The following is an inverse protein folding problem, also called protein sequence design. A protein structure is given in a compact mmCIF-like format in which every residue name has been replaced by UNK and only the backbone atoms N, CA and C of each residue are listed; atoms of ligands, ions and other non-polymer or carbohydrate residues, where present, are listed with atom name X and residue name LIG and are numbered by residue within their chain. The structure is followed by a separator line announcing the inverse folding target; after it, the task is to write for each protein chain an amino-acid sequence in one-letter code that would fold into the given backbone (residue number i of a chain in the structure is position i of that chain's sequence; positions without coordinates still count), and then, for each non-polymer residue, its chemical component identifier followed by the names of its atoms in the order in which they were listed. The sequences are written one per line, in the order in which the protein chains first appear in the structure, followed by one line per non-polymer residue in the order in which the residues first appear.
data_IF_086150581346
#
_entry.id   IF_086150581346
#
_cell.length_a   1.000
_cell.length_b   1.000
_cell.length_c   1.000
_cell.angle_alpha   90.00
_cell.angle_beta   90.00
_cell.angle_gamma   90.00
#
_symmetry.space_group_name_H-M   'P 1'
#
loop_
_entity.id
_entity.type
_entity.pdbx_description
1 polymer ?
#
# COMPACT_ATOMS: atom_id res chain seq x y z
N UNK A 1 38.48 4.50 1.32
CA UNK A 1 37.05 5.18 0.89
C UNK A 1 36.39 4.98 -0.21
N UNK A 2 35.05 4.75 -0.16
CA UNK A 2 33.94 4.44 -1.10
C UNK A 2 34.17 5.87 -2.25
N UNK A 3 34.73 6.00 -3.50
CA UNK A 3 34.52 7.16 -4.26
C UNK A 3 32.81 7.67 -4.69
N UNK A 4 32.56 8.79 -3.97
CA UNK A 4 31.01 8.80 -4.66
C UNK A 4 31.14 9.81 -5.42
N UNK A 5 30.70 9.38 -6.46
CA UNK A 5 30.26 10.46 -7.70
C UNK A 5 29.76 11.82 -7.50
N UNK A 6 29.82 12.83 -8.28
CA UNK A 6 29.23 14.05 -8.91
C UNK A 6 27.97 13.98 -9.16
N UNK A 7 27.16 13.34 -9.74
CA UNK A 7 26.00 12.92 -10.27
C UNK A 7 26.11 11.49 -10.16
N UNK A 8 24.34 11.46 -10.31
CA UNK A 8 23.84 9.96 -10.47
C UNK A 8 22.87 9.68 -11.59
N UNK A 9 22.62 8.47 -11.68
CA UNK A 9 21.49 8.14 -12.52
C UNK A 9 20.36 8.31 -11.58
N UNK A 10 19.08 9.01 -11.90
CA UNK A 10 17.69 8.92 -11.35
C UNK A 10 16.16 8.92 -12.31
N UNK A 11 15.15 7.97 -12.00
CA UNK A 11 13.98 7.95 -12.85
C UNK A 11 13.07 9.31 -12.19
N UNK A 12 13.01 10.14 -13.50
CA UNK A 12 12.45 11.75 -12.59
C UNK A 12 11.52 11.87 -13.28
N UNK A 13 10.34 11.90 -12.70
CA UNK A 13 8.99 12.21 -13.12
C UNK A 13 8.70 13.56 -13.90
N UNK A 14 8.35 13.62 -14.76
CA UNK A 14 8.15 14.57 -15.29
C UNK A 14 6.71 15.51 -15.34
N UNK A 15 5.67 14.67 -15.63
CA UNK A 15 4.47 14.81 -15.74
C UNK A 15 3.44 13.38 -15.81
N UNK A 16 2.22 13.72 -15.87
CA UNK A 16 1.44 12.64 -15.80
C UNK A 16 1.77 11.59 -17.19
N UNK A 17 2.13 10.51 -16.58
CA UNK A 17 2.92 8.96 -17.47
C UNK A 17 4.62 9.47 -17.80
N UNK A 18 5.08 10.38 -17.89
CA UNK A 18 6.23 10.73 -18.07
C UNK A 18 7.58 10.80 -17.29
N UNK A 19 7.91 9.45 -17.04
CA UNK A 19 9.23 8.87 -16.46
C UNK A 19 10.31 8.77 -17.45
N UNK A 20 11.23 9.80 -17.04
CA UNK A 20 12.63 9.80 -17.83
C UNK A 20 13.62 9.23 -17.43
N UNK A 21 14.81 8.86 -17.13
CA UNK A 21 15.89 7.84 -16.60
C UNK A 21 16.65 9.57 -17.20
N UNK A 22 17.19 10.33 -15.88
CA UNK A 22 18.36 11.64 -15.89
C UNK A 22 19.21 11.34 -15.16
N UNK A 23 20.68 11.95 -15.61
CA UNK A 23 21.49 11.88 -14.79
C UNK A 23 21.56 13.11 -13.50
N UNK A 24 21.36 12.96 -12.68
CA UNK A 24 21.03 14.37 -11.65
C UNK A 24 22.51 14.47 -10.71
N UNK A 25 22.23 15.75 -10.19
CA UNK A 25 23.48 15.87 -8.90
C UNK A 25 23.41 14.86 -8.08
N UNK A 26 24.40 14.39 -7.26
CA UNK A 26 24.42 13.50 -6.15
C UNK A 26 23.88 14.61 -5.25
N UNK A 27 22.72 13.89 -4.33
CA UNK A 27 22.64 15.29 -3.00
C UNK A 27 23.59 14.96 -2.33
N UNK A 28 23.19 16.07 -1.45
CA UNK A 28 24.61 16.67 -0.46
C UNK A 28 23.94 16.42 0.93
N UNK A 29 24.91 15.82 1.47
CA UNK A 29 24.30 15.64 3.01
C UNK A 29 24.99 16.71 4.09
N UNK A 30 23.75 16.47 5.12
CA UNK A 30 24.61 17.44 6.09
C UNK A 30 24.97 16.87 7.55
N UNK A 31 25.18 17.46 8.36
CA UNK A 31 25.84 16.85 10.14
C UNK A 31 25.03 15.52 10.65
N UNK A 32 23.48 16.04 10.39
CA UNK A 32 22.79 15.09 10.62
C UNK A 32 22.35 14.16 10.00
N UNK A 33 22.61 13.70 8.81
CA UNK A 33 22.21 13.12 7.82
C UNK A 33 22.78 12.11 7.14
N UNK A 34 22.06 10.91 6.14
CA UNK A 34 22.81 9.90 5.51
C UNK A 34 23.17 9.88 4.20
N UNK A 35 23.81 9.24 3.32
CA UNK A 35 23.95 8.96 1.99
C UNK A 35 23.96 7.29 1.71
N UNK A 36 22.62 7.08 1.12
CA UNK A 36 22.52 5.59 1.21
C UNK A 36 22.58 5.26 -0.45
N UNK A 37 23.57 4.43 -0.82
CA UNK A 37 23.42 3.98 -1.95
C UNK A 37 21.99 3.02 -2.02
N UNK A 38 21.29 2.86 -3.26
CA UNK A 38 20.36 2.35 -3.16
C UNK A 38 20.47 0.75 -3.44
N UNK A 39 20.12 -0.16 -3.59
CA UNK A 39 20.54 -1.52 -3.43
C UNK A 39 18.82 -1.90 -4.49
N UNK A 40 17.80 -1.62 -3.80
CA UNK A 40 16.50 -1.81 -4.54
C UNK A 40 14.98 -1.40 -3.82
N UNK A 41 14.29 -0.88 -4.58
CA UNK A 41 13.12 -0.02 -3.81
C UNK A 41 11.76 -0.83 -5.08
N UNK A 42 10.73 -0.80 -3.88
CA UNK A 42 9.36 -1.52 -4.57
C UNK A 42 8.76 -0.93 -5.20
N UNK A 43 7.51 -1.63 -5.61
CA UNK A 43 7.07 -0.79 -6.58
C UNK A 43 5.56 -0.47 -6.11
N UNK A 44 4.80 0.83 -5.32
CA UNK A 44 3.55 0.73 -4.79
C UNK A 44 2.80 1.71 -5.53
N UNK A 45 1.51 0.85 -5.11
CA UNK A 45 0.10 1.46 -6.44
C UNK A 45 0.12 2.89 -5.59
N UNK A 46 0.70 3.84 -4.68
CA UNK A 46 0.42 5.16 -4.12
C UNK A 46 1.39 5.79 -5.60
N UNK A 47 2.31 5.35 -5.71
CA UNK A 47 3.61 5.95 -6.43
C UNK A 47 2.56 5.66 -8.17
N UNK A 48 2.16 4.66 -8.29
CA UNK A 48 1.72 4.38 -9.91
C UNK A 48 0.49 5.77 -9.78
N UNK A 49 -0.05 5.73 -8.94
CA UNK A 49 -1.74 6.44 -8.89
C UNK A 49 -1.03 8.33 -8.95
N UNK A 50 -0.26 8.86 -8.15
CA UNK A 50 0.65 9.92 -8.56
C UNK A 50 1.22 9.81 -9.55
N UNK A 51 1.71 8.94 -10.46
CA UNK A 51 2.15 8.95 -11.51
C UNK A 51 1.14 9.06 -12.89
N UNK A 52 0.13 8.30 -12.94
CA UNK A 52 -0.92 7.89 -13.95
C UNK A 52 -1.62 9.34 -13.80
N UNK A 53 -2.46 10.20 -12.88
CA UNK A 53 -3.33 11.07 -12.47
C UNK A 53 -2.49 12.22 -12.31
N UNK A 54 -1.33 12.17 -12.13
CA UNK A 54 -0.81 13.93 -12.10
C UNK A 54 -0.88 14.70 -10.86
N UNK A 55 -1.16 13.98 -9.90
CA UNK A 55 -1.54 14.05 -8.66
C UNK A 55 -0.55 15.42 -7.70
N UNK A 56 0.96 15.14 -8.50
CA UNK A 56 1.71 15.95 -7.47
C UNK A 56 2.15 16.70 -8.75
N UNK A 57 2.69 17.89 -8.47
CA UNK A 57 3.88 18.60 -9.24
C UNK A 57 5.17 18.16 -9.70
N UNK A 58 5.57 18.42 -10.65
CA UNK A 58 7.07 17.57 -11.48
C UNK A 58 8.01 18.48 -11.00
N UNK A 59 9.14 18.12 -11.17
CA UNK A 59 9.50 17.07 -11.40
C UNK A 59 10.07 16.41 -9.58
N UNK A 60 9.83 15.22 -9.79
CA UNK A 60 10.57 14.18 -8.88
C UNK A 60 10.76 12.90 -9.00
N UNK A 61 11.35 12.73 -8.02
CA UNK A 61 11.75 11.42 -8.02
C UNK A 61 10.99 9.82 -7.03
N UNK A 62 10.30 9.15 -7.77
CA UNK A 62 9.20 8.43 -6.42
C UNK A 62 10.52 7.09 -6.15
N UNK A 63 9.40 6.19 -4.96
CA UNK A 63 10.15 5.02 -4.80
C UNK A 63 10.17 5.51 -3.09
N UNK A 64 9.84 4.87 -2.34
CA UNK A 64 9.33 5.11 -0.90
C UNK A 64 9.82 3.56 -0.26
N UNK A 65 9.68 2.76 -0.71
CA UNK A 65 10.00 1.17 0.57
C UNK A 65 11.39 1.04 -0.35
N UNK A 66 12.13 1.44 0.56
CA UNK A 66 13.86 1.54 -0.29
C UNK A 66 14.82 0.65 0.48
N UNK A 67 15.80 -0.15 0.60
CA UNK A 67 16.45 -0.17 1.40
C UNK A 67 17.90 -0.46 0.27
N UNK A 68 19.19 -0.58 0.83
CA UNK A 68 20.50 -0.01 0.30
C UNK A 68 21.73 0.07 1.49
N UNK A 69 22.93 0.54 0.99
CA UNK A 69 24.20 0.66 1.99
C UNK A 69 24.05 1.95 2.33
N UNK A 70 24.54 2.12 3.59
CA UNK A 70 24.89 3.92 3.72
C UNK A 70 26.56 4.18 3.28
N UNK A 71 26.39 4.93 2.53
CA UNK A 71 27.77 5.42 2.06
C UNK A 71 28.58 6.89 2.19
N UNK A 72 27.92 7.27 2.82
CA UNK A 72 28.29 8.41 3.83
C UNK A 72 27.34 8.97 4.88
N UNK A 73 27.72 9.11 6.29
CA UNK A 73 27.10 9.40 7.26
C UNK A 73 27.42 11.19 7.63
N UNK A 74 26.83 11.88 8.04
CA UNK A 74 26.95 13.25 9.03
C UNK A 74 27.84 13.31 10.47
N UNK A 75 28.57 14.54 10.64
CA UNK A 75 29.56 13.97 11.25
C UNK A 75 28.35 13.70 12.98
N UNK A 76 27.37 13.98 12.97
CA UNK A 76 26.67 14.21 14.07
C UNK A 76 25.89 13.00 14.05
N UNK A 77 25.98 12.03 13.40
CA UNK A 77 25.16 10.69 12.84
C UNK A 77 25.82 9.74 14.20
N UNK A 78 25.55 9.56 15.26
CA UNK A 78 25.74 8.45 16.38
C UNK A 78 25.70 6.87 15.77
N UNK A 79 24.26 6.88 15.53
CA UNK A 79 23.27 5.40 15.40
C UNK A 79 23.94 4.61 14.15
N UNK A 80 24.76 5.78 13.20
CA UNK A 80 24.97 4.30 11.82
C UNK A 80 26.24 4.71 11.84
N UNK A 81 26.79 3.92 11.02
CA UNK A 81 28.19 4.19 9.99
C UNK A 81 27.48 3.70 8.66
N UNK A 82 29.10 4.13 7.77
CA UNK A 82 29.33 4.10 6.53
C UNK A 82 29.34 2.10 6.12
N UNK A 83 28.63 1.47 5.35
CA UNK A 83 28.60 -0.14 5.28
C UNK A 83 27.71 -0.59 5.65
N UNK A 84 26.86 0.20 6.93
CA UNK A 84 25.59 -0.20 7.29
C UNK A 84 24.68 -0.49 6.00
N UNK A 85 24.20 -1.69 6.21
CA UNK A 85 22.74 -2.27 5.35
C UNK A 85 21.67 -1.94 6.00
N UNK A 86 20.85 -1.09 5.53
CA UNK A 86 19.27 -0.15 5.93
C UNK A 86 18.19 -0.18 4.94
N UNK A 87 17.03 -0.47 5.80
CA UNK A 87 16.04 -0.73 5.17
C UNK A 87 15.44 0.58 5.67
N UNK A 88 14.68 1.87 5.05
CA UNK A 88 14.45 3.19 5.34
C UNK A 88 12.71 2.91 5.50
N UNK A 89 12.66 3.81 6.47
CA UNK A 89 11.07 4.44 6.72
C UNK A 89 11.13 5.62 6.15
N UNK A 90 10.09 5.40 5.21
CA UNK A 90 9.90 6.54 4.00
C UNK A 90 9.40 8.10 4.80
N UNK A 91 8.97 8.09 6.22
CA UNK A 91 8.25 9.13 6.66
C UNK A 91 8.16 9.24 8.05
N UNK A 92 8.61 10.01 8.96
CA UNK A 92 8.51 10.21 10.00
C UNK A 92 7.70 11.60 10.63
N UNK A 93 7.18 11.57 11.13
CA UNK A 93 5.64 12.83 11.58
C UNK A 93 6.53 13.50 12.72
N UNK A 94 5.86 14.98 12.67
CA UNK A 94 6.81 16.04 13.37
C UNK A 94 6.69 15.63 14.88
N UNK A 95 5.85 15.17 15.21
CA UNK A 95 5.50 14.55 16.72
C UNK A 95 4.88 15.65 17.66
N UNK A 96 4.80 16.61 17.22
CA UNK A 96 3.90 17.80 18.02
C UNK A 96 2.61 18.36 17.30
N UNK A 97 2.49 17.96 16.39
CA UNK A 97 1.55 18.92 15.76
C UNK A 97 0.10 18.19 16.20
N UNK A 98 -1.27 19.02 16.14
CA UNK A 98 -2.28 18.21 16.49
C UNK A 98 -2.58 16.80 16.16
N UNK A 99 -2.43 16.34 14.61
CA UNK A 99 -2.69 15.23 14.18
C UNK A 99 -1.42 14.19 14.89
N UNK A 100 -0.65 14.57 15.33
CA UNK A 100 0.41 13.92 15.97
C UNK A 100 0.00 12.99 17.36
N UNK A 101 -0.61 14.26 18.26
CA UNK A 101 -0.99 14.29 19.21
C UNK A 101 -1.73 13.03 19.04
N UNK A 102 -2.84 12.71 18.22
CA UNK A 102 -4.06 11.91 18.01
C UNK A 102 -3.41 11.07 17.50
N UNK A 103 -1.97 10.57 17.23
CA UNK A 103 -1.91 9.49 16.51
C UNK A 103 -2.02 8.88 14.91
N UNK A 104 -2.45 10.57 14.81
CA UNK A 104 -2.59 10.22 13.01
C UNK A 104 -1.90 10.74 12.04
N UNK A 105 -0.81 10.28 12.81
CA UNK A 105 0.64 10.35 12.07
C UNK A 105 0.86 10.36 10.39
N UNK A 106 -0.49 10.21 9.71
CA UNK A 106 -0.35 9.99 8.28
C UNK A 106 -1.32 11.69 7.72
N UNK A 107 -1.34 11.87 8.55
CA UNK A 107 -2.10 13.17 9.08
C UNK A 107 -1.39 14.36 9.19
N UNK A 108 -0.32 14.16 9.32
CA UNK A 108 0.77 15.20 10.08
C UNK A 108 1.39 15.70 8.61
N UNK A 109 1.06 17.49 9.05
CA UNK A 109 1.68 17.98 7.41
C UNK A 109 3.05 18.35 6.93
N UNK A 110 3.89 17.91 8.04
CA UNK A 110 5.31 17.98 8.08
C UNK A 110 5.34 16.33 7.21
N UNK A 111 5.07 15.03 7.62
CA UNK A 111 4.95 14.05 6.68
C UNK A 111 4.47 14.35 5.28
N UNK A 112 3.50 14.93 4.92
CA UNK A 112 3.24 14.79 3.89
C UNK A 112 4.20 16.10 2.73
N UNK A 113 4.66 16.61 3.42
CA UNK A 113 5.92 17.63 3.19
C UNK A 113 7.46 17.47 2.87
N UNK A 114 7.95 16.48 3.53
CA UNK A 114 9.02 15.99 3.62
C UNK A 114 9.26 14.50 4.04
N UNK A 115 10.34 14.24 3.83
CA UNK A 115 10.32 12.17 3.58
C UNK A 115 11.24 12.12 2.25
N UNK A 116 11.69 10.88 1.98
CA UNK A 116 12.16 10.39 0.87
C UNK A 116 11.41 10.85 -0.27
N UNK A 117 10.11 10.08 -0.58
CA UNK A 117 8.73 10.74 -1.61
C UNK A 117 8.56 12.47 -1.91
N UNK A 118 9.16 13.05 -1.17
CA UNK A 118 8.83 14.76 -1.25
C UNK A 118 9.05 15.39 -2.03
N UNK A 119 9.74 14.94 -2.89
CA UNK A 119 10.21 15.72 -4.18
C UNK A 119 11.52 15.20 -5.08
N UNK A 120 11.72 15.74 -6.06
CA UNK A 120 13.23 15.95 -6.35
C UNK A 120 14.22 16.50 -5.45
N UNK A 121 14.09 17.15 -4.58
CA UNK A 121 14.64 17.80 -3.84
C UNK A 121 14.09 18.29 -2.39
N UNK A 122 14.05 17.69 -1.39
CA UNK A 122 15.95 17.89 -1.14
C UNK A 122 16.43 16.30 -0.91
N UNK A 123 15.82 15.21 -0.74
CA UNK A 123 15.73 13.64 -0.52
C UNK A 123 15.56 12.88 -1.63
N UNK A 124 15.18 13.23 -2.77
CA UNK A 124 14.82 12.29 -3.63
C UNK A 124 14.07 11.10 -3.17
N UNK A 125 13.86 9.73 -4.23
CA UNK A 125 13.27 8.89 -4.16
C UNK A 125 14.32 7.56 -4.25
N UNK A 126 13.41 6.69 -3.70
CA UNK A 126 14.24 5.42 -4.08
C UNK A 126 14.47 4.45 -5.89
N UNK A 127 13.89 5.44 -6.36
CA UNK A 127 13.92 5.41 -7.96
C UNK A 127 15.39 6.06 -8.14
N UNK A 128 16.21 5.53 -7.80
CA UNK A 128 17.31 6.80 -8.12
C UNK A 128 18.80 5.66 -7.51
N UNK A 129 19.79 5.80 -7.79
CA UNK A 129 21.11 5.09 -7.17
C UNK A 129 21.37 5.45 -5.90
N UNK A 130 20.72 6.87 -5.72
CA UNK A 130 21.39 6.76 -3.85
C UNK A 130 20.24 8.13 -3.59
N UNK A 131 20.39 8.11 -2.61
CA UNK A 131 19.42 8.68 -1.78
C UNK A 131 19.67 9.08 -0.35
N UNK A 132 19.18 10.65 -0.26
CA UNK A 132 19.14 10.88 0.87
C UNK A 132 18.45 10.83 2.41
N UNK A 133 19.25 10.98 3.57
CA UNK A 133 17.79 10.35 4.48
C UNK A 133 18.35 11.71 5.49
N UNK A 134 17.21 12.39 5.77
CA UNK A 134 16.82 13.60 6.36
C UNK A 134 17.13 13.09 7.95
N UNK A 135 17.33 14.45 9.11
CA UNK A 135 17.48 13.68 10.25
C UNK A 135 16.36 13.38 10.69
N UNK A 136 15.41 13.78 10.56
CA UNK A 136 13.99 13.31 10.75
C UNK A 136 13.31 11.76 10.59
N UNK A 137 14.22 11.73 9.26
CA UNK A 137 13.75 9.92 8.87
C UNK A 137 14.60 9.02 10.06
N UNK A 138 15.53 9.55 10.65
CA UNK A 138 16.56 8.50 11.03
C UNK A 138 15.74 7.51 12.11
N UNK A 139 14.86 7.96 13.25
CA UNK A 139 14.09 7.04 13.73
C UNK A 139 13.89 5.68 13.15
N UNK A 140 13.24 6.14 12.29
CA UNK A 140 12.46 5.12 10.94
C UNK A 140 13.02 3.91 10.41
N UNK A 141 14.60 4.17 10.26
CA UNK A 141 15.87 3.76 9.82
C UNK A 141 16.13 2.09 10.33
N UNK A 142 16.59 1.38 9.74
CA UNK A 142 16.80 0.16 10.21
C UNK A 142 17.61 -1.14 9.90
N UNK A 143 18.63 -1.14 10.52
CA UNK A 143 19.48 -2.23 9.83
C UNK A 143 19.31 -3.61 9.49
N UNK A 144 19.44 -3.83 8.72
CA UNK A 144 19.22 -5.40 7.93
C UNK A 144 20.27 -6.17 8.39
N UNK A 145 19.85 -7.24 9.15
CA UNK A 145 21.19 -8.22 9.66
C UNK A 145 21.95 -8.67 8.67
N UNK A 146 22.78 -9.33 8.21
CA UNK A 146 23.55 -10.02 7.37
C UNK A 146 23.12 -11.12 6.37
N UNK A 147 22.49 -12.14 7.78
CA UNK A 147 21.85 -12.74 6.81
C UNK A 147 20.28 -12.27 6.14
N UNK A 148 20.01 -11.50 6.00
CA UNK A 148 18.73 -11.04 4.96
C UNK A 148 19.24 -10.23 4.53
N UNK A 149 18.23 -10.37 2.89
CA UNK A 149 18.68 -9.39 1.46
C UNK A 149 18.76 -7.78 2.14
N UNK A 150 18.59 -7.15 0.80
CA UNK A 150 17.99 -6.03 0.47
C UNK A 150 16.30 -5.90 0.29
N UNK A 151 16.11 -7.35 -0.73
CA UNK A 151 14.68 -7.39 -0.90
C UNK A 151 14.07 -7.91 0.71
N UNK A 152 14.47 -8.26 1.52
CA UNK A 152 13.85 -8.33 2.51
C UNK A 152 13.49 -7.13 3.52
N UNK A 153 14.55 -6.11 3.23
CA UNK A 153 14.53 -5.04 3.61
C UNK A 153 13.57 -3.73 3.10
N UNK A 154 13.46 -4.13 1.59
CA UNK A 154 12.45 -3.15 1.12
C UNK A 154 11.24 -3.56 1.37
N UNK A 155 10.71 -4.79 1.78
CA UNK A 155 9.31 -5.44 1.94
C UNK A 155 8.57 -4.34 3.73
N UNK A 156 10.12 -3.90 4.49
CA UNK A 156 9.52 -3.34 5.58
C UNK A 156 8.17 -2.22 5.34
N UNK A 157 8.32 -1.69 4.65
CA UNK A 157 7.46 -0.52 4.76
C UNK A 157 5.66 -1.35 4.41
N UNK A 158 5.80 -1.87 3.05
CA UNK A 158 4.37 -2.49 3.09
C UNK A 158 4.23 -3.36 3.70
N UNK A 159 4.85 -3.99 4.84
CA UNK A 159 4.41 -4.62 5.93
C UNK A 159 3.90 -4.19 7.12
N UNK A 160 4.81 -3.13 7.25
CA UNK A 160 4.49 -1.68 8.45
C UNK A 160 2.67 -0.96 8.21
N UNK A 161 2.58 -0.80 7.00
CA UNK A 161 1.28 -0.51 6.37
C UNK A 161 0.21 -1.39 6.79
N UNK A 162 0.29 -2.80 6.40
CA UNK A 162 -0.48 -3.61 6.69
C UNK A 162 -0.68 -4.25 8.16
N UNK A 163 0.47 -3.99 9.18
CA UNK A 163 0.05 -4.24 10.66
C UNK A 163 -0.11 -3.25 11.09
N UNK A 164 -0.04 -1.63 10.94
CA UNK A 164 -0.89 -0.75 11.52
C UNK A 164 -2.96 -1.02 11.04
N UNK A 165 -2.85 -1.25 10.11
CA UNK A 165 -4.27 -1.73 9.77
C UNK A 165 -5.02 -2.90 10.48
N UNK A 166 -4.23 -4.17 10.86
CA UNK A 166 -4.28 -5.21 11.77
C UNK A 166 -4.63 -4.66 12.94
N UNK A 167 -3.81 -3.73 13.44
CA UNK A 167 -3.48 -3.15 15.14
C UNK A 167 -5.37 -2.23 15.01
N UNK A 168 -6.10 -2.09 13.90
CA UNK A 168 -7.15 -0.83 14.00
C UNK A 168 -8.24 -1.98 14.20
N UNK A 169 -8.00 -3.55 13.93
CA UNK A 169 -9.05 -3.68 14.19
C UNK A 169 -9.18 -4.75 15.95
N UNK A 170 -10.44 -4.58 16.46
CA UNK A 170 -10.45 -5.06 17.28
C UNK A 170 -10.68 -6.68 17.60
N UNK A 171 -10.22 -7.46 17.39
CA UNK A 171 -10.30 -8.86 17.31
C UNK A 171 -9.33 -9.86 18.21
N UNK A 172 -10.07 -10.83 18.55
CA UNK A 172 -9.68 -11.86 19.71
C UNK A 172 -9.38 -13.16 18.53
N UNK A 173 -7.86 -13.67 19.58
CA UNK A 173 -7.57 -15.51 18.63
C UNK A 173 -9.04 -16.32 18.63
N UNK A 174 -8.68 -16.93 17.18
CA UNK A 174 -10.13 -17.60 17.78
C UNK A 174 -11.36 -16.69 16.74
N UNK A 175 -11.33 -15.38 15.81
CA UNK A 175 -12.51 -14.21 15.60
C UNK A 175 -11.83 -15.33 13.90
N UNK A 176 -13.05 -15.18 12.77
CA UNK A 176 -13.14 -15.31 11.78
C UNK A 176 -13.04 -13.56 11.09
N UNK A 177 -11.65 -13.51 10.13
CA UNK A 177 -11.70 -12.92 9.02
C UNK A 177 -11.82 -12.84 7.46
N UNK A 178 -12.49 -12.34 6.72
CA UNK A 178 -12.81 -12.48 5.63
C UNK A 178 -11.34 -11.22 5.13
N UNK A 179 -10.50 -11.91 4.07
CA UNK A 179 -9.59 -10.73 3.25
C UNK A 179 -10.04 -11.12 1.76
N UNK A 180 -10.16 -10.08 1.65
CA UNK A 180 -11.24 -9.60 0.07
C UNK A 180 -9.52 -9.48 -0.98
N UNK A 181 -9.52 -10.27 -1.48
CA UNK A 181 -7.97 -9.57 -2.44
C UNK A 181 -7.00 -10.69 -2.29
N UNK A 182 -5.72 -11.20 -2.92
CA UNK A 182 -5.01 -12.08 -2.48
C UNK A 182 -3.86 -11.69 -3.22
N UNK A 183 -4.08 -10.33 -3.53
CA UNK A 183 -2.18 -9.76 -4.18
C UNK A 183 -1.14 -9.18 -3.21
N UNK A 184 -0.15 -8.76 -3.08
CA UNK A 184 1.21 -8.62 -1.97
C UNK A 184 0.10 -8.53 -0.86
N UNK A 185 -0.65 -7.47 -0.50
CA UNK A 185 -1.30 -6.35 0.30
C UNK A 185 -2.34 -7.25 1.11
N UNK A 186 -2.70 -8.35 0.23
CA UNK A 186 -3.83 -9.29 0.96
C UNK A 186 -3.61 -10.39 1.73
N UNK A 187 -1.97 -10.93 1.22
CA UNK A 187 -0.82 -12.10 1.30
C UNK A 187 -0.18 -11.62 2.49
N UNK A 188 -0.04 -10.24 2.91
CA UNK A 188 0.54 -9.95 4.22
C UNK A 188 -1.05 -9.66 5.26
N UNK A 189 -2.12 -9.37 4.80
CA UNK A 189 -2.95 -9.57 5.87
C UNK A 189 -3.33 -10.79 6.44
N UNK A 190 -3.69 -11.46 5.08
CA UNK A 190 -3.30 -13.42 5.71
C UNK A 190 -2.87 -13.75 6.58
N UNK A 191 -1.41 -13.39 6.71
CA UNK A 191 -0.30 -14.09 7.57
C UNK A 191 -0.43 -13.33 8.69
N UNK A 192 -0.28 -11.58 8.59
CA UNK A 192 -0.44 -10.89 9.85
C UNK A 192 -1.49 -11.74 11.19
N UNK A 193 -2.78 -11.86 9.77
CA UNK A 193 -4.32 -12.03 11.02
C UNK A 193 -4.08 -13.79 11.47
N UNK A 194 -3.16 -14.47 10.58
CA UNK A 194 -3.23 -15.87 10.95
C UNK A 194 -1.97 -16.22 12.36
N UNK A 195 -0.85 -15.28 12.50
CA UNK A 195 0.35 -14.97 12.81
C UNK A 195 -0.42 -14.81 14.70
N UNK A 196 -1.83 -14.04 14.37
CA UNK A 196 -2.54 -13.31 15.75
C UNK A 196 -3.62 -14.69 15.92
N UNK A 197 -3.58 -15.48 15.63
CA UNK A 197 -4.56 -16.64 15.73
C UNK A 197 -5.98 -16.75 15.20
N UNK A 198 -6.00 -15.73 13.99
CA UNK A 198 -7.14 -15.55 13.10
C UNK A 198 -7.70 -16.44 12.44
N UNK A 199 -8.69 -17.29 12.48
CA UNK A 199 -9.29 -17.58 11.35
C UNK A 199 -9.39 -16.97 9.62
N UNK A 200 -8.99 -17.11 9.19
CA UNK A 200 -8.97 -15.92 7.89
C UNK A 200 -9.19 -17.34 6.71
N UNK A 201 -10.03 -16.62 6.11
CA UNK A 201 -10.99 -16.89 4.92
C UNK A 201 -10.13 -16.02 3.58
N UNK A 202 -9.72 -16.46 2.87
CA UNK A 202 -9.70 -15.29 1.63
C UNK A 202 -10.29 -15.42 0.24
N UNK A 203 -10.13 -14.38 -0.58
CA UNK A 203 -11.25 -14.46 -1.49
C UNK A 203 -10.11 -14.29 -2.88
N UNK A 204 -10.30 -14.41 -3.95
CA UNK A 204 -9.31 -14.11 -5.12
C UNK A 204 -10.04 -14.50 -6.48
N UNK A 205 -9.70 -13.47 -7.46
CA UNK A 205 -10.00 -14.44 -8.57
C UNK A 205 -9.32 -15.35 -9.47
N UNK A 206 -8.04 -15.25 -8.82
CA UNK A 206 -6.92 -15.96 -9.23
C UNK A 206 -6.62 -17.64 -8.30
N UNK A 207 -6.72 -18.74 -9.10
CA UNK A 207 -6.76 -19.79 -7.91
C UNK A 207 -5.16 -19.88 -7.30
N UNK A 208 -4.00 -19.13 -8.29
CA UNK A 208 -2.88 -19.45 -7.96
C UNK A 208 -2.43 -18.15 -6.71
N UNK A 209 -3.11 -17.47 -6.88
CA UNK A 209 -3.19 -16.56 -5.56
C UNK A 209 -3.65 -17.27 -4.01
N UNK A 210 -4.83 -18.05 -4.39
CA UNK A 210 -5.47 -18.83 -3.47
C UNK A 210 -4.73 -20.23 -2.75
N UNK A 211 -3.83 -20.39 -3.53
CA UNK A 211 -3.14 -21.90 -3.28
C UNK A 211 -2.48 -20.51 -2.13
N UNK A 212 -1.48 -19.85 -3.26
CA UNK A 212 -0.37 -19.11 -2.01
C UNK A 212 -1.10 -18.55 -0.73
N UNK A 213 -2.22 -18.04 -0.66
CA UNK A 213 -2.99 -17.41 0.65
C UNK A 213 -3.11 -18.83 1.70
N UNK A 214 -3.55 -20.34 1.45
CA UNK A 214 -3.03 -20.93 1.92
C UNK A 214 -2.03 -21.62 3.09
N UNK A 215 -0.94 -21.13 1.92
CA UNK A 215 0.29 -21.59 2.79
C UNK A 215 1.00 -19.93 3.54
N UNK A 216 0.29 -19.01 3.09
CA UNK A 216 0.10 -17.73 4.43
C UNK A 216 -0.83 -17.91 5.32
N UNK A 217 -1.27 -19.18 5.43
CA UNK A 217 -1.89 -19.08 6.77
C UNK A 217 -3.69 -19.14 6.61
N UNK A 218 -4.45 -18.71 5.31
CA UNK A 218 -5.95 -19.16 4.88
C UNK A 218 -6.76 -20.24 5.49
N UNK A 219 -7.07 -20.45 6.61
CA UNK A 219 -7.89 -22.07 6.46
C UNK A 219 -8.92 -22.67 5.48
N UNK A 220 -9.69 -21.15 4.77
CA UNK A 220 -10.47 -21.42 3.69
C UNK A 220 -10.22 -20.27 2.69
N UNK A 221 -10.25 -20.94 1.67
CA UNK A 221 -10.13 -19.88 0.44
C UNK A 221 -11.27 -20.44 -0.61
N UNK A 222 -11.63 -19.00 -1.20
CA UNK A 222 -13.10 -18.67 -2.25
C UNK A 222 -12.61 -18.49 -3.23
N UNK A 223 -12.82 -18.66 -4.60
CA UNK A 223 -12.99 -17.94 -5.85
C UNK A 223 -14.11 -17.35 -6.23
N UNK A 224 -14.79 -16.05 -6.03
CA UNK A 224 -15.96 -15.79 -6.19
C UNK A 224 -15.89 -15.82 -7.60
N UNK A 225 -17.37 -16.29 -8.41
CA UNK A 225 -18.18 -16.10 -9.93
C UNK A 225 -17.87 -14.80 -10.34
N UNK A 226 -17.24 -15.03 -11.67
CA UNK A 226 -17.37 -13.90 -12.34
C UNK A 226 -18.42 -12.88 -12.12
N UNK A 227 -19.86 -13.99 -12.71
CA UNK A 227 -20.61 -13.16 -12.63
C UNK A 227 -21.57 -12.30 -11.61
N UNK A 228 -20.96 -12.15 -9.98
CA UNK A 228 -21.50 -11.17 -9.54
C UNK A 228 -20.62 -9.98 -9.66
N UNK A 229 -19.27 -10.53 -9.91
CA UNK A 229 -18.47 -8.81 -10.28
C UNK A 229 -18.81 -7.94 -11.52
N UNK A 230 -19.14 -6.99 -11.06
CA UNK A 230 -19.54 -6.22 -12.37
C UNK A 230 -17.95 -5.38 -12.50
N UNK A 231 -17.56 -5.80 -14.24
CA UNK A 231 -16.18 -4.98 -14.22
C UNK A 231 -16.13 -3.32 -14.47
N UNK A 232 -14.58 -3.23 -14.07
CA UNK A 232 -13.79 -2.34 -13.72
C UNK A 232 -14.77 -0.78 -14.05
N UNK A 233 -14.98 0.35 -13.11
CA UNK A 233 -15.27 1.00 -13.44
C UNK A 233 -14.61 1.91 -14.14
N UNK A 234 -13.68 1.56 -14.77
CA UNK A 234 -12.87 2.58 -16.35
C UNK A 234 -13.32 2.52 -17.24
N UNK A 235 -14.40 1.46 -17.60
CA UNK A 235 -15.10 0.84 -18.81
C UNK A 235 -16.11 1.96 -18.95
N UNK A 236 -16.71 2.82 -17.79
CA UNK A 236 -17.82 3.23 -17.97
C UNK A 236 -17.69 5.23 -18.19
N UNK A 237 -16.23 5.34 -18.02
CA UNK A 237 -16.43 6.69 -18.45
C UNK A 237 -15.82 6.96 -20.15
N UNK A 238 -15.42 6.01 -20.59
CA UNK A 238 -15.71 6.19 -22.18
C UNK A 238 -16.84 6.50 -22.80
N UNK A 239 -18.03 6.09 -22.28
CA UNK A 239 -19.54 6.54 -22.61
C UNK A 239 -19.98 8.04 -22.27
N UNK A 240 -18.91 8.65 -21.16
CA UNK A 240 -19.64 10.20 -20.47
C UNK A 240 -18.97 11.18 -21.27
N UNK A 241 -18.20 11.29 -21.59
CA UNK A 241 -17.53 12.36 -22.64
C UNK A 241 -17.94 12.61 -24.09
N UNK A 242 -19.30 12.78 -24.03
CA UNK A 242 -20.23 13.62 -25.06
C UNK A 242 -20.23 14.84 -24.70
N UNK A 243 -19.23 15.93 -25.19
CA UNK A 243 -19.58 17.45 -24.95
C UNK A 243 -20.91 17.84 -25.18
N UNK A 244 -22.35 18.55 -24.26
CA UNK A 244 -23.46 18.88 -24.32
C UNK A 244 -23.09 20.36 -25.02
N UNK A 245 -23.90 21.08 -26.46
CA UNK A 245 -23.55 22.16 -27.08
C UNK A 245 -24.22 22.81 -26.20
N UNK A 246 -24.10 24.21 -26.08
CA UNK A 246 -24.46 25.23 -24.88
C UNK A 246 -26.12 25.71 -25.83
N UNK A 247 -26.86 25.52 -25.41
CA UNK A 247 -28.48 26.56 -25.29
C UNK A 247 -28.76 26.98 -24.01
N UNK A 248 -29.06 28.48 -23.94
CA UNK A 248 -29.45 28.97 -23.62
C UNK A 248 -30.73 28.84 -22.08
N UNK A 249 -30.65 29.13 -20.97
CA UNK A 249 -31.83 29.81 -19.66
C UNK A 249 -33.53 29.53 -20.16
N UNK A 250 -33.61 29.00 -18.81
CA UNK A 250 -34.95 29.05 -18.10
C UNK A 250 -34.90 28.21 -16.82
N UNK A 251 -35.40 28.63 -16.12
CA UNK A 251 -35.60 28.84 -14.43
C UNK A 251 -36.28 27.70 -14.61
N UNK A 252 -36.39 26.51 -13.91
CA UNK A 252 -37.63 25.90 -13.39
C UNK A 252 -36.97 24.99 -12.00
N UNK A 253 -37.84 24.86 -11.41
CA UNK A 253 -37.97 24.12 -10.34
C UNK A 253 -36.78 22.70 -9.89
N UNK A 254 -35.96 22.71 -8.62
CA UNK A 254 -35.36 21.99 -8.42
C UNK A 254 -36.33 20.45 -8.04
N UNK A 255 -36.77 19.52 -9.01
CA UNK A 255 -37.25 18.19 -8.63
C UNK A 255 -36.12 17.42 -8.15
N UNK A 256 -35.99 17.35 -7.15
CA UNK A 256 -34.79 16.15 -6.65
C UNK A 256 -35.54 14.66 -7.23
N UNK A 257 -34.83 14.34 -8.46
CA UNK A 257 -35.37 13.06 -9.29
C UNK A 257 -34.10 12.07 -8.62
N UNK A 258 -34.63 11.13 -7.49
CA UNK A 258 -33.91 9.95 -7.21
C UNK A 258 -33.12 9.21 -8.64
N UNK A 259 -32.12 9.53 -8.59
CA UNK A 259 -31.33 8.18 -9.62
C UNK A 259 -31.58 6.94 -9.49
N UNK A 260 -32.59 6.38 -10.22
CA UNK A 260 -32.79 4.93 -9.49
C UNK A 260 -31.41 4.02 -9.50
N UNK A 261 -30.94 3.27 -8.22
CA UNK A 261 -29.85 3.32 -8.44
C UNK A 261 -30.11 1.93 -8.44
N UNK A 262 -29.60 1.13 -9.37
CA UNK A 262 -29.94 0.22 -9.74
C UNK A 262 -29.38 -1.07 -8.57
N UNK A 263 -29.97 -2.11 -7.93
CA UNK A 263 -29.94 -2.83 -6.60
C UNK A 263 -28.64 -3.47 -6.32
N UNK A 264 -28.04 -3.68 -5.17
CA UNK A 264 -26.82 -3.91 -5.21
C UNK A 264 -26.64 -5.77 -5.89
N UNK A 265 -25.56 -5.81 -6.30
CA UNK A 265 -25.42 -7.41 -6.53
C UNK A 265 -25.52 -8.30 -5.42
N UNK A 266 -26.50 -9.59 -6.21
CA UNK A 266 -26.80 -10.44 -5.14
C UNK A 266 -25.04 -11.26 -4.31
N UNK A 267 -25.40 -11.64 -2.80
CA UNK A 267 -24.09 -11.52 -2.52
C UNK A 267 -24.05 -13.42 -3.42
N UNK A 268 -22.64 -13.55 -3.18
CA UNK A 268 -22.22 -14.92 -3.29
C UNK A 268 -22.74 -16.33 -2.80
N UNK A 269 -23.55 -16.85 -3.27
CA UNK A 269 -24.16 -17.98 -2.16
C UNK A 269 -23.27 -19.15 -1.47
N UNK A 270 -22.10 -19.34 -2.03
CA UNK A 270 -21.41 -20.26 -2.06
C UNK A 270 -20.65 -19.64 -0.54
N UNK A 271 -19.91 -18.40 -0.44
CA UNK A 271 -19.13 -17.79 0.49
C UNK A 271 -19.92 -17.22 1.15
N UNK A 272 -21.29 -16.51 1.21
CA UNK A 272 -22.78 -17.25 2.36
C UNK A 272 -22.14 -18.21 2.92
N UNK A 273 -22.59 -19.86 2.33
CA UNK A 273 -22.43 -21.13 2.96
C UNK A 273 -20.70 -21.39 3.83
N UNK A 274 -20.16 -21.19 3.34
CA UNK A 274 -18.80 -21.09 3.88
C UNK A 274 -18.49 -20.14 4.91
N UNK A 275 -18.89 -18.78 5.31
CA UNK A 275 -19.25 -18.47 6.12
C UNK A 275 -19.91 -18.50 7.42
N UNK A 276 -21.26 -19.10 7.13
CA UNK A 276 -22.39 -20.00 7.88
C UNK A 276 -21.44 -20.91 8.69
N UNK A 277 -20.81 -21.97 8.05
CA UNK A 277 -20.32 -22.88 8.55
C UNK A 277 -18.78 -22.70 9.57
N UNK A 278 -17.98 -21.41 8.83
CA UNK A 278 -16.38 -21.01 9.75
C UNK A 278 -17.49 -20.45 10.88
N UNK A 279 -18.52 -19.68 11.30
CA UNK A 279 -18.91 -19.02 12.15
C UNK A 279 -19.93 -19.78 12.87
N UNK A 280 -20.93 -20.73 11.94
CA UNK A 280 -21.70 -21.54 13.03
C UNK A 280 -22.82 -20.23 13.11
N UNK A 281 -22.95 -19.62 11.88
CA UNK A 281 -24.11 -18.54 11.80
C UNK A 281 -24.18 -17.52 12.42
N UNK A 282 -22.77 -16.72 12.91
CA UNK A 282 -22.55 -15.51 13.47
C UNK A 282 -22.38 -14.66 12.70
N UNK A 283 -21.92 -14.78 11.66
CA UNK A 283 -21.34 -13.95 10.90
C UNK A 283 -19.57 -13.48 10.75
N UNK A 284 -18.77 -12.89 9.93
CA UNK A 284 -17.42 -12.38 10.14
C UNK A 284 -17.38 -11.40 11.29
N UNK A 285 -16.15 -11.78 12.51
CA UNK A 285 -15.84 -10.48 13.15
C UNK A 285 -15.16 -9.60 12.23
N UNK A 286 -14.58 -9.52 11.28
CA UNK A 286 -14.23 -8.62 10.71
C UNK A 286 -13.88 -9.04 8.76
N UNK A 287 -14.27 -8.27 8.17
CA UNK A 287 -13.80 -7.89 6.82
C UNK A 287 -12.99 -7.11 5.86
N UNK A 288 -11.35 -7.45 5.34
CA UNK A 288 -10.82 -6.53 4.77
C UNK A 288 -10.66 -6.21 3.39
N UNK A 289 -10.91 -5.11 3.03
CA UNK A 289 -11.11 -4.66 1.27
C UNK A 289 -9.70 -4.16 0.84
N UNK A 290 -8.81 -5.34 0.26
CA UNK A 290 -7.68 -5.23 -0.18
C UNK A 290 -8.09 -5.08 -2.05
N UNK A 291 -8.75 -4.93 -2.23
CA UNK A 291 -9.34 -4.49 -3.38
C UNK A 291 -10.62 -3.29 -3.71
N UNK A 292 -10.20 -2.83 -5.08
CA UNK A 292 -10.68 -1.58 -4.90
C UNK A 292 -12.36 -1.42 -5.64
N UNK A 293 -13.37 -2.00 -5.28
CA UNK A 293 -14.54 -2.56 -5.34
C UNK A 293 -15.39 -1.94 -4.39
N UNK A 294 -16.42 -1.57 -4.71
CA UNK A 294 -17.56 -1.32 -4.27
C UNK A 294 -18.47 -2.28 -3.70
N UNK A 295 -18.98 -3.24 -4.85
CA UNK A 295 -19.22 -4.55 -5.07
C UNK A 295 -18.97 -4.93 -3.64
N UNK A 296 -17.45 -5.55 -3.68
CA UNK A 296 -17.11 -6.17 -2.36
C UNK A 296 -17.34 -5.26 -1.34
N UNK A 297 -17.22 -3.88 -0.97
CA UNK A 297 -17.40 -2.99 0.12
C UNK A 297 -18.78 -3.34 0.78
N UNK A 298 -19.66 -3.26 -0.12
CA UNK A 298 -21.13 -3.77 -0.14
C UNK A 298 -21.39 -5.22 0.41
N UNK A 299 -20.81 -6.60 -0.20
CA UNK A 299 -20.88 -7.67 0.20
C UNK A 299 -20.04 -7.90 1.49
N UNK A 300 -19.26 -7.35 1.86
CA UNK A 300 -18.60 -7.17 3.33
C UNK A 300 -19.44 -6.43 4.41
N UNK A 301 -19.77 -5.50 4.31
CA UNK A 301 -20.76 -5.45 5.29
C UNK A 301 -22.41 -6.02 5.21
N UNK A 302 -22.55 -6.68 4.72
CA UNK A 302 -23.56 -7.78 4.82
C UNK A 302 -23.33 -9.28 5.62
N UNK A 303 -22.05 -9.42 5.42
CA UNK A 303 -21.28 -10.22 5.99
C UNK A 303 -20.47 -10.29 7.25
N UNK A 304 -20.27 -9.24 7.74
CA UNK A 304 -19.76 -9.20 9.17
C UNK A 304 -21.25 -8.93 10.01
N UNK A 305 -20.66 -9.82 11.54
CA UNK A 305 -22.04 -9.77 11.88
C UNK A 305 -22.16 -8.13 12.72
N UNK A 306 -23.33 -8.46 13.56
CA UNK A 306 -23.72 -7.15 14.69
C UNK A 306 -22.32 -7.26 15.50
N UNK A 307 -21.75 -5.49 15.68
CA UNK A 307 -20.70 -4.69 16.50
C UNK A 307 -19.33 -5.87 15.41
N UNK A 308 -19.22 -6.46 14.48
CA UNK A 308 -18.01 -6.33 13.22
C UNK A 308 -17.66 -4.98 12.38
N UNK A 309 -16.52 -5.50 12.15
CA UNK A 309 -15.60 -4.44 11.34
C UNK A 309 -15.46 -4.60 9.94
N UNK A 310 -15.23 -3.65 8.70
CA UNK A 310 -14.64 -3.89 7.47
C UNK A 310 -14.02 -2.65 7.49
N UNK A 311 -12.44 -3.25 7.08
CA UNK A 311 -11.68 -2.30 7.16
C UNK A 311 -11.00 -1.77 5.51
N UNK A 312 -11.41 -0.75 5.09
CA UNK A 312 -11.36 -0.29 4.02
C UNK A 312 -9.56 0.08 3.96
N UNK A 313 -8.95 -1.31 2.97
CA UNK A 313 -7.13 -0.83 3.04
C UNK A 313 -6.86 -0.48 1.08
N UNK A 314 -7.82 -1.07 0.38
CA UNK A 314 -7.59 -0.54 -0.93
C UNK A 314 -8.06 0.75 -1.34
N UNK A 315 -7.33 1.93 -1.30
CA UNK A 315 -7.71 3.22 -1.66
C UNK A 315 -8.27 3.46 -2.87
N UNK A 316 -9.40 4.05 -3.98
CA UNK A 316 -9.71 4.70 -4.82
C UNK A 316 -9.32 5.75 -4.97
N UNK A 317 -9.48 6.33 -6.55
CA UNK A 317 -9.78 7.84 -6.58
C UNK A 317 -10.71 8.68 -5.65
N UNK A 318 -10.22 9.78 -5.78
CA UNK A 318 -10.64 10.84 -4.53
C UNK A 318 -12.33 10.89 -5.74
N UNK A 319 -12.87 11.14 -4.53
CA UNK A 319 -14.42 11.40 -5.33
C UNK A 319 -15.22 10.41 -5.92
N UNK A 320 -14.49 8.75 -5.42
CA UNK A 320 -14.97 7.56 -5.99
C UNK A 320 -15.95 7.41 -4.40
N UNK A 321 -17.34 6.82 -4.97
CA UNK A 321 -18.46 6.83 -3.67
C UNK A 321 -18.86 5.26 -4.14
N UNK A 322 -19.17 4.62 -2.33
CA UNK A 322 -19.82 3.23 -2.25
C UNK A 322 -20.77 3.64 -1.74
N UNK A 323 -21.82 2.75 -2.13
CA UNK A 323 -23.49 2.83 -0.91
C UNK A 323 -23.02 2.26 0.07
N UNK A 324 -23.87 2.64 1.51
CA UNK A 324 -23.66 1.85 2.46
C UNK A 324 -24.66 2.09 3.20
N UNK A 325 -25.35 0.97 3.71
CA UNK A 325 -26.47 0.96 4.13
C UNK A 325 -26.73 1.28 5.90
N UNK A 326 -26.68 2.50 6.20
CA UNK A 326 -26.87 3.37 7.52
C UNK A 326 -27.65 2.50 8.52
N UNK A 327 -28.40 2.41 8.26
CA UNK A 327 -29.49 1.39 9.11
C UNK A 327 -28.88 0.16 9.53
N UNK A 328 -28.12 -0.63 9.10
CA UNK A 328 -27.23 -1.62 9.11
C UNK A 328 -25.97 -0.93 10.29
N UNK A 329 -24.91 -0.23 9.53
CA UNK A 329 -24.22 0.47 10.10
C UNK A 329 -24.44 0.88 11.77
N UNK A 330 -25.58 1.79 11.93
CA UNK A 330 -26.15 2.30 13.23
C UNK A 330 -26.52 1.31 13.80
N UNK A 331 -27.93 0.10 13.73
CA UNK A 331 -28.45 -0.26 14.71
C UNK A 331 -27.94 -1.43 14.31
N UNK A 332 -26.89 -2.17 13.95
CA UNK A 332 -26.09 -3.38 14.26
C UNK A 332 -24.59 -2.81 14.49
N UNK A 333 -24.28 -1.60 14.80
CA UNK A 333 -23.04 -1.24 15.51
C UNK A 333 -21.69 -1.90 14.78
N UNK A 334 -22.40 -1.65 13.51
CA UNK A 334 -21.26 -1.89 12.58
C UNK A 334 -20.14 -1.06 12.08
N UNK A 335 -18.28 -1.46 12.40
CA UNK A 335 -17.45 -0.63 11.75
C UNK A 335 -17.36 -0.12 10.76
N UNK A 336 -16.67 0.92 10.22
CA UNK A 336 -16.09 1.12 8.94
C UNK A 336 -14.76 1.49 9.07
N UNK A 337 -14.28 1.30 8.68
CA UNK A 337 -12.84 1.63 9.25
C UNK A 337 -11.44 1.90 8.24
N UNK A 338 -11.11 2.64 7.72
CA UNK A 338 -10.21 3.49 6.87
C UNK A 338 -9.10 3.07 7.55
N UNK A 339 -7.79 2.70 6.77
CA UNK A 339 -6.26 2.46 7.16
C UNK A 339 -5.65 3.32 5.89
N UNK A 340 -4.28 4.17 6.07
CA UNK A 340 -3.83 4.45 5.34
C UNK A 340 -2.33 4.93 5.78
N UNK A 341 -1.37 4.31 5.16
CA UNK A 341 0.37 4.40 5.04
C UNK A 341 0.92 3.83 6.61
N UNK A 342 2.14 3.90 6.53
CA UNK A 342 2.76 3.05 7.44
C UNK A 342 3.15 4.35 9.04
N UNK A 343 3.16 3.86 10.29
CA UNK A 343 3.38 4.09 11.12
C UNK A 343 4.82 3.80 11.72
N UNK A 344 5.64 4.66 12.01
CA UNK A 344 7.09 4.25 12.13
C UNK A 344 7.47 3.77 13.83
N UNK A 345 6.48 3.85 14.72
CA UNK A 345 6.19 3.56 15.83
C UNK A 345 6.39 1.68 16.00
N UNK A 346 5.94 1.28 14.49
CA UNK A 346 6.05 0.05 14.76
C UNK A 346 6.69 -0.92 13.54
N UNK A 347 7.96 -0.15 13.23
CA UNK A 347 8.94 -0.37 12.66
C UNK A 347 9.79 -1.42 13.14
N UNK A 348 10.18 -1.53 14.23
CA UNK A 348 10.93 -2.66 15.16
C UNK A 348 10.14 -4.01 15.00
N UNK A 349 8.95 -3.61 15.46
CA UNK A 349 7.88 -5.03 15.29
C UNK A 349 8.25 -5.10 13.83
N UNK A 350 7.43 -4.84 12.76
CA UNK A 350 7.92 -4.84 11.74
C UNK A 350 8.94 -5.59 10.81
N UNK A 351 10.28 -5.27 11.40
CA UNK A 351 11.57 -5.72 11.47
C UNK A 351 11.78 -7.13 11.86
N UNK A 352 11.42 -7.76 12.99
CA UNK A 352 11.33 -8.52 13.60
C UNK A 352 10.31 -9.91 12.80
N UNK A 353 9.18 -9.38 12.56
CA UNK A 353 8.15 -10.41 11.60
C UNK A 353 9.27 -10.58 10.46
N UNK A 354 9.78 -9.75 9.77
CA UNK A 354 10.20 -10.25 8.35
C UNK A 354 11.87 -10.53 8.42
N UNK A 355 12.58 -9.78 9.59
CA UNK A 355 13.84 -10.28 9.09
C UNK A 355 14.00 -11.88 9.99
N UNK A 356 12.99 -12.23 10.75
CA UNK A 356 12.89 -13.69 11.26
C UNK A 356 11.96 -14.83 10.28
N UNK A 357 11.58 -13.88 9.13
CA UNK A 357 10.92 -14.87 8.46
C UNK A 357 9.42 -15.27 8.82
N UNK A 358 9.02 -14.84 9.69
CA UNK A 358 7.72 -15.47 10.23
C UNK A 358 6.49 -14.70 9.28
N UNK A 359 6.54 -13.43 8.98
CA UNK A 359 6.14 -13.04 7.43
C UNK A 359 7.60 -12.94 6.05
N UNK A 360 7.22 -14.33 5.48
CA UNK A 360 8.67 -14.31 4.54
C UNK A 360 8.24 -13.64 3.15
N UNK A 361 8.62 -12.38 3.31
CA UNK A 361 8.28 -11.50 2.73
C UNK A 361 8.65 -11.56 1.28
N UNK A 362 9.98 -12.63 1.06
CA UNK A 362 10.85 -13.18 -0.01
C UNK A 362 9.87 -13.65 -1.38
N UNK A 363 8.60 -14.34 -0.74
CA UNK A 363 7.92 -15.21 -1.63
C UNK A 363 7.01 -14.20 -2.32
N UNK A 364 6.64 -13.05 -1.88
CA UNK A 364 5.79 -11.92 -2.00
C UNK A 364 6.35 -11.52 -3.23
N UNK A 365 7.91 -11.58 -3.65
CA UNK A 365 8.33 -11.00 -4.95
C UNK A 365 8.70 -11.85 -6.05
N UNK A 366 8.14 -11.16 -6.87
CA UNK A 366 7.77 -11.87 -8.75
C UNK A 366 8.95 -11.48 -9.32
N UNK A 367 8.79 -9.90 -9.32
CA UNK A 367 9.72 -9.19 -10.58
C UNK A 367 10.73 -8.08 -10.51
N UNK A 368 11.91 -8.15 -10.55
CA UNK A 368 12.60 -7.52 -10.55
C UNK A 368 13.26 -6.59 -11.90
N UNK A 369 12.90 -5.18 -11.96
CA UNK A 369 13.38 -4.42 -13.19
C UNK A 369 14.93 -3.76 -12.84
N UNK A 370 15.88 -3.80 -13.52
CA UNK A 370 16.53 -2.48 -13.80
C UNK A 370 16.28 -0.86 -13.57
N UNK A 371 17.12 0.03 -12.55
CA UNK A 371 16.71 1.12 -12.74
C UNK A 371 16.02 1.55 -14.21
N UNK A 372 17.37 1.58 -14.78
CA UNK A 372 16.70 2.01 -16.64
C UNK A 372 15.20 1.41 -17.01
N UNK A 373 14.70 0.57 -16.02
CA UNK A 373 13.35 -0.38 -17.09
C UNK A 373 12.34 0.26 -15.49
N UNK A 374 12.39 0.86 -14.81
CA UNK A 374 11.35 1.48 -13.80
C UNK A 374 9.86 1.48 -14.73
N UNK A 375 10.16 2.29 -15.88
CA UNK A 375 8.67 2.50 -15.97
C UNK A 375 7.99 1.07 -16.60
N UNK A 376 8.64 0.29 -17.48
CA UNK A 376 7.86 -1.07 -17.20
C UNK A 376 8.02 -1.81 -15.97
N UNK A 377 8.80 -1.95 -15.22
CA UNK A 377 8.30 -2.34 -13.87
C UNK A 377 6.56 -1.42 -13.46
N UNK A 378 6.34 0.16 -13.40
CA UNK A 378 5.39 0.78 -13.04
C UNK A 378 4.30 0.04 -14.14
N UNK A 379 4.60 -0.40 -15.32
CA UNK A 379 3.22 -0.62 -16.21
C UNK A 379 2.89 -2.10 -15.73
N UNK A 380 4.03 -3.11 -15.37
CA UNK A 380 3.52 -4.46 -14.87
C UNK A 380 2.49 -4.48 -13.70
N UNK A 381 3.24 -3.55 -12.67
CA UNK A 381 2.42 -3.38 -11.27
C UNK A 381 1.05 -2.75 -11.21
N UNK A 382 0.67 -1.83 -12.30
CA UNK A 382 -0.49 -1.35 -13.09
C UNK A 382 -1.62 -2.30 -13.75
N UNK A 383 -0.91 -3.55 -14.09
CA UNK A 383 -1.75 -4.14 -14.89
C UNK A 383 -1.09 -5.50 -14.68
N UNK A 384 -1.16 -5.88 -13.37
CA UNK A 384 -0.85 -7.00 -12.98
C UNK A 384 -1.13 -8.49 -13.31
N UNK A 385 -0.66 -9.42 -13.40
CA UNK A 385 -1.02 -10.47 -14.41
C UNK A 385 -1.13 -11.87 -13.21
N UNK A 386 -1.27 -13.23 -13.99
CA UNK A 386 -1.78 -14.09 -12.94
C UNK A 386 -0.47 -14.60 -11.78
N UNK A 387 0.96 -14.01 -12.62
CA UNK A 387 1.99 -14.81 -11.93
C UNK A 387 2.86 -13.30 -11.13
N UNK A 388 2.32 -12.00 -11.42
CA UNK A 388 2.65 -11.01 -10.48
C UNK A 388 2.09 -10.52 -9.21
N UNK A 389 3.41 -10.40 -8.68
CA UNK A 389 2.50 -10.25 -7.14
C UNK A 389 3.64 -8.90 -6.93
N UNK A 390 4.60 -8.60 -6.24
CA UNK A 390 5.48 -7.75 -5.58
C UNK A 390 6.65 -7.23 -6.79
N UNK A 391 6.27 -6.34 -7.36
CA UNK A 391 7.55 -5.54 -8.31
C UNK A 391 8.38 -4.66 -7.81
N UNK A 392 9.84 -4.95 -7.76
CA UNK A 392 10.73 -4.21 -7.32
C UNK A 392 11.66 -3.92 -8.22
N UNK A 393 12.33 -2.52 -8.26
CA UNK A 393 13.51 -1.77 -9.12
C UNK A 393 15.01 -2.30 -8.38
N UNK A 394 15.82 -2.92 -8.86
CA UNK A 394 16.68 -3.00 -8.61
C UNK A 394 17.98 -2.04 -8.81
N UNK A 395 19.01 -1.97 -7.94
CA UNK A 395 20.33 -1.24 -8.93
C UNK A 395 21.22 -1.80 -9.13
N UNK A 396 21.79 -2.17 -10.16
CA UNK A 396 22.53 -2.71 -10.91
C UNK A 396 23.92 -3.99 -10.36
N UNK A 397 23.68 -5.34 -10.47
CA UNK A 397 24.62 -6.34 -10.17
C UNK A 397 25.34 -5.92 -8.98
N UNK A 398 25.14 -5.73 -7.63
CA UNK A 398 25.93 -6.08 -6.49
C UNK A 398 24.78 -6.93 -5.67
N UNK A 399 25.17 -8.47 -5.83
CA UNK A 399 24.73 -9.42 -4.69
C UNK A 399 25.03 -9.25 -3.79
#
# INVERSE_FOLDING_TARGET
MVHIPKTMQAVVYRGANDLRLETVPMPRIGPGELLVRVAVCGVCPTDIKKIQYGTVPPPRIFGHETAGTIVRAGSSVRQFRVGDRVALHHHVPCLECHACRHHAFAQCAQYKRTGITAGFEPAGGGYAEYVRVMPFVLPGVVRIPARNSFLEGAMLEPVNTVLKAVKRLALLPGDTVLVAGQGPIGLMFTRLLALRGMKVLATDLLPARLALARDFGAVRVHCPSSETRNPNPESRQKAKLRKPKSSTTHHAPRNTQHASRLPPPPLDPQLSTLIHQLTRSRGLDAAVIAVPSDAVVHEAQSLVRGAGQVLLFSHTRRGAEASVDLATVCMDEKDLIGSYSSDFLLQKEVARLVFSRKLDARRLITHQFPLAQTAAAIELASHPTAESLKVVVVQGSGQ
#
